data_IF_815525105946
#
_entry.id   IF_815525105946
#
_cell.length_a   1.000
_cell.length_b   1.000
_cell.length_c   1.000
_cell.angle_alpha   90.00
_cell.angle_beta   90.00
_cell.angle_gamma   90.00
#
_symmetry.space_group_name_H-M   'P 1'
#
loop_
_entity.id
_entity.type
_entity.pdbx_description
1 polymer ?
#
# COMPACT_ATOMS: atom_id res chain seq x y z
N UNK A 1 -3.12 -8.27 -13.69
CA UNK A 1 -4.50 -8.01 -12.31
C UNK A 1 -4.69 -6.50 -12.70
N UNK A 2 -6.15 -6.14 -12.85
CA UNK A 2 -6.94 -5.20 -12.83
C UNK A 2 -6.73 -3.68 -11.60
N UNK A 3 -7.39 -2.89 -11.35
CA UNK A 3 -7.08 -1.76 -10.21
C UNK A 3 -8.07 -2.71 -9.01
N UNK A 4 -9.38 -2.86 -9.38
CA UNK A 4 -10.49 -3.73 -8.68
C UNK A 4 -9.76 -5.55 -8.17
N UNK A 5 -9.46 -5.71 -8.84
CA UNK A 5 -8.63 -6.93 -8.28
C UNK A 5 -7.41 -6.76 -7.50
N UNK A 6 -6.44 -5.74 -7.94
CA UNK A 6 -5.61 -5.67 -6.98
C UNK A 6 -5.99 -4.71 -5.36
N UNK A 7 -7.73 -3.77 -5.05
CA UNK A 7 -8.25 -3.55 -4.33
C UNK A 7 -8.88 -5.12 -3.23
N UNK A 8 -9.40 -5.80 -4.04
CA UNK A 8 -10.19 -6.58 -3.82
C UNK A 8 -9.09 -7.98 -2.51
N UNK A 9 -8.02 -8.44 -3.63
CA UNK A 9 -6.80 -8.88 -2.48
C UNK A 9 -6.22 -8.32 -1.95
N UNK A 10 -5.90 -7.27 -1.36
CA UNK A 10 -5.77 -5.99 -0.75
C UNK A 10 -6.15 -6.01 0.51
N UNK A 11 -7.76 -6.07 0.39
CA UNK A 11 -8.46 -5.94 1.85
C UNK A 11 -8.63 -7.72 2.23
N UNK A 12 -8.49 -8.69 1.46
CA UNK A 12 -7.72 -10.18 2.16
C UNK A 12 -6.88 -10.25 2.74
N UNK A 13 -5.59 -9.33 2.92
CA UNK A 13 -4.57 -9.34 3.91
C UNK A 13 -4.93 -8.24 5.32
N UNK A 14 -4.48 -9.35 6.04
CA UNK A 14 -4.77 -8.56 7.08
C UNK A 14 -3.90 -7.27 7.73
N UNK A 15 -3.66 -5.81 7.51
CA UNK A 15 -3.11 -5.04 7.35
C UNK A 15 -2.97 -3.96 8.44
N UNK A 16 -3.13 -4.89 10.07
CA UNK A 16 -3.65 -4.02 11.29
C UNK A 16 -2.51 -3.22 11.40
N UNK A 17 -2.69 -2.09 12.34
CA UNK A 17 -1.42 -0.66 11.54
C UNK A 17 -0.29 -1.73 12.38
N UNK A 18 0.89 -1.18 12.29
CA UNK A 18 2.07 -2.05 12.45
C UNK A 18 2.73 -3.25 11.97
N UNK A 19 1.23 -4.24 11.61
CA UNK A 19 1.45 -5.59 11.02
C UNK A 19 1.36 -5.43 9.57
N UNK A 20 1.31 -4.26 8.57
CA UNK A 20 1.34 -4.65 7.18
C UNK A 20 2.34 -5.74 6.68
N UNK A 21 3.28 -6.09 7.15
CA UNK A 21 4.46 -6.62 6.21
C UNK A 21 3.63 -7.34 4.96
N UNK A 22 2.70 -8.40 5.47
CA UNK A 22 2.10 -9.07 4.33
C UNK A 22 1.45 -8.54 3.12
N UNK A 23 0.80 -7.01 3.42
CA UNK A 23 0.07 -6.59 2.16
C UNK A 23 1.20 -5.72 1.51
N UNK A 24 2.10 -5.05 2.54
CA UNK A 24 3.51 -4.45 1.63
C UNK A 24 4.47 -5.48 0.72
N UNK A 25 4.33 -6.85 1.11
CA UNK A 25 5.16 -7.48 0.04
C UNK A 25 4.26 -7.92 -1.00
N UNK A 26 2.74 -8.26 -0.66
CA UNK A 26 2.05 -7.91 -1.88
C UNK A 26 1.99 -7.24 -2.52
N UNK A 27 1.95 -5.94 -2.45
CA UNK A 27 1.69 -4.64 -2.93
C UNK A 27 3.21 -4.37 -4.25
N UNK A 28 4.34 -4.42 -3.13
CA UNK A 28 5.79 -4.00 -3.84
C UNK A 28 5.36 -5.55 -5.01
N UNK A 29 4.84 -6.63 -4.91
CA UNK A 29 5.36 -7.96 -6.03
C UNK A 29 4.35 -7.12 -6.95
N UNK A 30 2.95 -6.85 -6.96
CA UNK A 30 2.37 -6.25 -7.84
C UNK A 30 2.98 -4.95 -8.57
N UNK A 31 3.38 -3.85 -7.72
CA UNK A 31 4.30 -3.31 -8.22
C UNK A 31 5.27 -3.38 -8.95
N UNK A 32 6.17 -3.99 -8.91
CA UNK A 32 7.37 -5.05 -9.77
C UNK A 32 6.79 -5.49 -10.99
N UNK A 33 5.41 -6.55 -10.97
CA UNK A 33 4.95 -7.22 -11.70
C UNK A 33 4.60 -6.06 -13.14
N UNK A 34 4.60 -4.17 -13.02
CA UNK A 34 3.43 -3.79 -13.18
C UNK A 34 5.02 -2.65 -13.73
N UNK A 35 5.87 -3.08 -13.62
CA UNK A 35 7.56 -2.23 -14.26
C UNK A 35 7.81 -1.00 -13.14
N UNK A 36 7.00 -0.99 -12.28
CA UNK A 36 7.37 0.40 -11.04
C UNK A 36 8.71 0.47 -10.88
N UNK A 37 9.50 1.16 -10.66
CA UNK A 37 10.98 1.24 -10.17
C UNK A 37 10.66 1.43 -8.75
N UNK A 38 10.62 0.02 -7.76
CA UNK A 38 9.80 0.44 -6.23
C UNK A 38 11.04 0.37 -5.27
N UNK A 39 10.72 1.29 -4.48
CA UNK A 39 11.83 1.15 -3.63
C UNK A 39 11.36 1.16 -2.27
N UNK A 40 11.79 0.57 -0.83
CA UNK A 40 11.33 -0.07 0.31
C UNK A 40 11.86 0.53 1.34
N UNK A 41 11.24 0.71 2.47
CA UNK A 41 11.63 0.99 3.76
C UNK A 41 10.60 0.22 4.99
N UNK A 42 11.39 -0.64 5.32
CA UNK A 42 10.04 -1.20 6.27
C UNK A 42 8.55 -1.94 5.68
N UNK A 43 7.34 -1.26 5.75
CA UNK A 43 6.00 -1.55 5.12
C UNK A 43 5.69 -0.25 4.38
N UNK A 44 6.81 0.86 4.37
CA UNK A 44 6.48 1.87 3.70
C UNK A 44 6.65 1.72 1.48
N UNK A 45 6.39 1.66 0.47
CA UNK A 45 6.36 1.43 -0.44
C UNK A 45 6.52 3.37 -1.16
N UNK A 46 7.52 2.92 -1.98
CA UNK A 46 7.30 4.34 -3.30
C UNK A 46 7.84 4.05 -4.85
N UNK A 47 7.59 4.67 -5.81
CA UNK A 47 7.93 4.64 -6.75
C UNK A 47 7.37 6.19 -7.66
N UNK A 48 8.45 6.72 -8.01
CA UNK A 48 8.85 8.21 -8.54
C UNK A 48 9.82 8.30 -9.83
N UNK A 49 9.39 9.43 -10.63
CA UNK A 49 10.61 9.69 -11.72
C UNK A 49 11.09 11.02 -10.92
N UNK A 50 12.26 11.33 -10.72
CA UNK A 50 13.09 12.35 -10.24
C UNK A 50 13.42 13.08 -11.76
N UNK A 51 12.47 13.62 -12.60
CA UNK A 51 12.57 14.74 -13.88
C UNK A 51 13.85 16.12 -13.67
N UNK A 52 14.74 15.17 -14.76
CA UNK A 52 16.03 16.64 -14.31
C UNK A 52 15.14 17.61 -15.02
N UNK A 53 14.32 17.96 -15.17
CA UNK A 53 13.69 19.40 -16.21
C UNK A 53 13.34 20.78 -15.54
N UNK A 54 13.67 20.47 -13.76
CA UNK A 54 13.33 21.32 -12.87
C UNK A 54 11.62 21.87 -12.96
N UNK A 55 10.80 20.82 -12.80
CA UNK A 55 9.96 20.70 -12.97
C UNK A 55 9.35 20.55 -11.52
N UNK A 56 7.96 20.80 -10.70
CA UNK A 56 8.23 21.07 -9.02
C UNK A 56 7.71 19.04 -9.45
N UNK A 57 8.01 18.66 -8.47
CA UNK A 57 7.52 16.91 -7.58
C UNK A 57 6.47 17.06 -7.12
N UNK A 58 5.23 16.25 -7.58
CA UNK A 58 4.05 15.94 -6.26
C UNK A 58 4.38 14.90 -5.97
N UNK A 59 4.25 14.54 -5.08
CA UNK A 59 3.94 13.39 -3.82
C UNK A 59 2.08 12.93 -3.71
N UNK A 60 2.19 11.84 -4.60
CA UNK A 60 0.59 10.71 -4.21
C UNK A 60 0.96 9.88 -3.20
N UNK A 61 0.13 9.97 -1.97
CA UNK A 61 0.45 9.34 -0.85
C UNK A 61 -1.40 8.81 -0.12
N UNK A 62 -0.53 7.32 0.44
CA UNK A 62 -2.06 7.02 1.06
C UNK A 62 -1.32 5.78 2.09
N UNK A 63 -2.05 5.52 3.25
CA UNK A 63 -1.93 4.37 3.85
C UNK A 63 -2.57 3.12 3.75
N UNK A 64 -1.70 1.56 4.08
CA UNK A 64 -2.27 0.35 3.50
C UNK A 64 -3.05 -0.39 5.04
N UNK A 65 -2.44 0.47 6.00
CA UNK A 65 -2.72 -0.09 7.64
C UNK A 65 -4.02 0.39 8.01
N UNK A 66 -4.68 -0.56 8.76
CA UNK A 66 -6.04 -0.92 8.96
C UNK A 66 -5.80 -0.99 10.50
N UNK A 67 -7.37 -0.29 10.85
CA UNK A 67 -7.57 -0.81 12.12
C UNK A 67 -8.04 -1.90 13.18
N UNK A 68 -8.01 -1.79 13.82
CA UNK A 68 -8.56 -3.30 14.13
C UNK A 68 -10.42 -2.67 14.47
N UNK A 69 -10.97 -4.05 14.52
CA UNK A 69 -12.75 -3.74 14.39
C UNK A 69 -13.17 -3.53 15.30
N UNK A 70 -13.67 -2.86 16.16
CA UNK A 70 -14.69 -2.39 16.62
C UNK A 70 -15.61 -4.04 17.25
N UNK A 71 -15.30 -3.96 18.16
CA UNK A 71 -16.41 -5.76 18.68
C UNK A 71 -17.60 -5.05 18.43
N UNK A 72 -18.55 -5.81 17.78
CA UNK A 72 -20.04 -5.77 17.63
C UNK A 72 -20.94 -5.88 19.02
N UNK A 73 -20.33 -6.47 20.36
CA UNK A 73 -20.76 -6.30 21.66
C UNK A 73 -20.25 -5.42 22.83
N UNK A 74 -20.67 -4.30 22.78
CA UNK A 74 -20.49 -3.56 23.82
C UNK A 74 -21.88 -2.40 23.69
N UNK A 75 -23.06 -2.84 23.63
CA UNK A 75 -24.47 -2.41 23.76
C UNK A 75 -24.90 -3.40 24.93
N UNK A 76 -24.05 -3.03 26.25
CA UNK A 76 -24.95 -3.58 27.63
C UNK A 76 -25.48 -2.39 28.24
#
# INVERSE_FOLDING_TARGET
>A
MDVIGLLMNMIRIPSVSREEGNAADFLEGWMKDNDFAVRRLGNNLWAGSSPADGRPTVLLNTNAGTTIMADPETDD
#
